data_IF_356023159099
#
_entry.id   IF_356023159099
#
_cell.length_a   1.000
_cell.length_b   1.000
_cell.length_c   1.000
_cell.angle_alpha   90.00
_cell.angle_beta   90.00
_cell.angle_gamma   90.00
#
_symmetry.space_group_name_H-M   'P 1'
#
loop_
_entity.id
_entity.type
_entity.pdbx_description
1 polymer ?
#
# COMPACT_ATOMS: atom_id res chain seq x y z
N UNK A 1 -18.27 2.51 -3.10
CA UNK A 1 -19.98 2.01 -2.50
C UNK A 1 -21.13 1.61 -3.63
N UNK A 2 -21.00 2.60 -4.41
CA UNK A 2 -22.02 2.55 -5.17
C UNK A 2 -22.65 1.65 -6.27
N UNK A 3 -21.09 0.70 -6.73
CA UNK A 3 -21.00 -0.82 -7.48
C UNK A 3 -21.82 -1.52 -6.71
N UNK A 4 -21.47 -1.37 -5.29
CA UNK A 4 -22.06 -2.49 -4.34
C UNK A 4 -23.16 -2.30 -3.70
N UNK A 5 -23.96 -1.40 -3.76
CA UNK A 5 -25.32 -0.57 -3.83
C UNK A 5 -26.23 -1.11 -4.62
N UNK A 6 -25.84 -1.09 -6.18
CA UNK A 6 -26.63 -1.46 -7.03
C UNK A 6 -26.59 -2.88 -7.36
N UNK A 7 -25.27 -3.65 -6.66
CA UNK A 7 -25.10 -5.32 -6.17
C UNK A 7 -25.68 -6.17 -5.42
N UNK A 8 -26.25 -5.37 -4.25
CA UNK A 8 -26.40 -5.63 -3.14
C UNK A 8 -25.80 -6.77 -1.95
N UNK A 9 -24.69 -6.47 -2.60
CA UNK A 9 -23.29 -7.54 -2.47
C UNK A 9 -21.84 -7.12 -2.60
N UNK A 10 -21.11 -7.49 -1.72
CA UNK A 10 -19.70 -7.54 -2.24
C UNK A 10 -19.13 -8.48 -2.73
N UNK A 11 -18.28 -8.79 -3.38
CA UNK A 11 -17.42 -9.86 -4.21
C UNK A 11 -16.55 -9.50 -4.43
N UNK A 12 -15.48 -10.37 -5.09
CA UNK A 12 -14.00 -10.12 -5.88
C UNK A 12 -14.32 -9.26 -7.14
N UNK A 13 -15.69 -9.48 -8.05
CA UNK A 13 -15.74 -8.62 -8.98
C UNK A 13 -16.15 -7.33 -8.66
N UNK A 14 -16.80 -7.09 -7.44
CA UNK A 14 -17.29 -5.63 -7.54
C UNK A 14 -16.03 -4.84 -7.23
N UNK A 15 -14.84 -5.67 -6.27
CA UNK A 15 -14.00 -4.69 -5.52
C UNK A 15 -13.08 -4.67 -7.10
N UNK A 16 -12.86 -5.63 -7.68
CA UNK A 16 -11.73 -5.62 -9.06
C UNK A 16 -12.94 -4.60 -10.31
N UNK A 17 -13.93 -4.62 -10.13
CA UNK A 17 -14.41 -3.19 -11.02
C UNK A 17 -14.40 -2.15 -10.50
N UNK A 18 -14.75 -2.30 -8.88
CA UNK A 18 -13.96 -0.38 -8.73
C UNK A 18 -12.40 -0.19 -8.84
N UNK A 19 -11.65 -1.23 -8.81
CA UNK A 19 -10.18 -0.91 -9.38
C UNK A 19 -10.30 -0.54 -10.76
N UNK A 20 -10.84 -1.17 -11.27
CA UNK A 20 -11.15 -1.06 -12.86
C UNK A 20 -11.49 0.57 -13.69
N UNK A 21 -12.39 0.90 -12.91
CA UNK A 21 -13.24 1.96 -13.20
C UNK A 21 -12.24 3.40 -12.45
N UNK A 22 -11.43 3.49 -11.46
CA UNK A 22 -10.47 4.28 -10.51
C UNK A 22 -9.78 4.35 -11.91
N UNK A 23 -9.12 3.15 -12.35
CA UNK A 23 -7.89 3.43 -13.39
C UNK A 23 -8.13 4.01 -14.86
N UNK A 24 -9.18 3.51 -15.35
CA UNK A 24 -10.08 4.09 -16.36
C UNK A 24 -10.44 5.91 -16.42
N UNK A 25 -11.01 6.07 -15.52
CA UNK A 25 -11.00 7.52 -14.60
C UNK A 25 -10.04 8.23 -15.01
N UNK A 26 -9.27 7.93 -14.41
CA UNK A 26 -8.04 8.16 -13.89
C UNK A 26 -6.91 8.53 -15.58
N UNK A 27 -7.17 7.71 -16.45
CA UNK A 27 -6.40 7.83 -17.55
C UNK A 27 -7.31 8.52 -18.42
N UNK A 28 -8.56 8.64 -18.48
CA UNK A 28 -9.10 9.62 -19.28
C UNK A 28 -9.26 10.87 -18.62
N UNK A 29 -9.06 11.54 -17.58
CA UNK A 29 -8.18 12.31 -17.03
C UNK A 29 -6.77 12.77 -17.40
N UNK A 30 -5.87 11.92 -17.50
CA UNK A 30 -4.38 11.93 -18.37
C UNK A 30 -4.88 12.22 -19.74
N UNK A 31 -5.39 11.80 -20.32
CA UNK A 31 -6.09 12.48 -21.99
C UNK A 31 -6.19 13.09 -22.21
N UNK A 32 -7.28 13.98 -21.05
CA UNK A 32 -7.40 15.40 -21.39
C UNK A 32 -6.28 16.56 -20.80
N UNK A 33 -5.32 16.23 -20.28
CA UNK A 33 -4.68 16.60 -19.48
C UNK A 33 -3.19 16.87 -19.86
N UNK A 34 -2.71 15.48 -20.03
CA UNK A 34 -0.93 15.35 -20.18
C UNK A 34 -0.44 16.37 -21.53
N UNK A 35 -0.97 16.97 -22.69
CA UNK A 35 -0.49 18.11 -23.33
C UNK A 35 -0.22 18.79 -23.06
N UNK A 36 -1.03 19.45 -21.80
CA UNK A 36 -0.96 20.91 -20.67
C UNK A 36 0.20 20.33 -19.49
N UNK A 37 0.13 19.39 -18.67
CA UNK A 37 0.38 18.74 -17.77
C UNK A 37 0.91 17.69 -18.12
N UNK A 38 2.39 17.40 -18.80
CA UNK A 38 3.11 16.23 -19.44
C UNK A 38 3.10 14.97 -18.17
N UNK A 39 3.79 15.70 -17.03
CA UNK A 39 3.97 14.79 -16.03
C UNK A 39 2.66 14.24 -15.53
N UNK A 40 1.40 14.22 -15.37
CA UNK A 40 0.51 13.74 -14.96
C UNK A 40 0.63 12.36 -15.48
N UNK A 41 1.22 11.73 -17.04
CA UNK A 41 1.03 10.66 -17.41
C UNK A 41 1.79 10.02 -16.41
N UNK A 42 3.07 10.44 -15.63
CA UNK A 42 4.18 9.98 -14.69
C UNK A 42 3.39 9.54 -13.12
N UNK A 43 1.91 10.06 -13.44
CA UNK A 43 1.59 10.32 -11.43
C UNK A 43 1.18 8.54 -10.87
N UNK A 44 1.08 7.92 -10.37
CA UNK A 44 0.99 6.79 -10.21
C UNK A 44 0.74 6.36 -8.46
N UNK A 45 0.23 5.36 -8.40
CA UNK A 45 -0.17 5.12 -6.83
C UNK A 45 -0.17 3.58 -6.36
N UNK A 46 0.47 3.30 -5.30
CA UNK A 46 0.16 1.68 -4.48
C UNK A 46 -1.26 1.73 -4.25
N UNK A 47 -2.12 0.91 -4.30
CA UNK A 47 -3.44 0.89 -4.10
C UNK A 47 -4.02 -0.37 -2.61
N UNK A 48 -3.85 -0.15 -1.62
CA UNK A 48 -4.09 -1.61 -0.92
C UNK A 48 -5.69 -0.94 -0.15
N UNK A 49 -6.55 -1.93 -0.51
CA UNK A 49 -8.05 -1.75 -0.06
C UNK A 49 -8.64 -2.88 0.81
N UNK A 50 -9.25 -3.31 1.78
CA UNK A 50 -10.26 -3.68 2.95
C UNK A 50 -11.38 -3.98 2.72
N UNK A 51 -12.04 -4.52 2.71
CA UNK A 51 -13.38 -4.11 3.00
C UNK A 51 -14.24 -5.18 3.93
N UNK A 52 -14.95 -5.22 4.95
CA UNK A 52 -15.34 -6.26 5.98
C UNK A 52 -17.02 -6.47 5.63
N UNK A 53 -17.89 -7.27 5.04
CA UNK A 53 -18.75 -7.46 4.69
C UNK A 53 -19.47 -8.66 5.21
N UNK A 54 -20.57 -8.80 6.09
CA UNK A 54 -20.67 -9.96 6.80
C UNK A 54 -20.10 -10.90 7.36
N UNK A 55 -18.99 -10.40 8.32
CA UNK A 55 -17.95 -11.61 8.81
C UNK A 55 -16.82 -11.76 7.31
N UNK A 56 -17.62 -11.35 6.36
CA UNK A 56 -16.27 -11.81 5.14
C UNK A 56 -15.24 -10.53 5.35
N UNK A 57 -13.44 -11.07 5.02
CA UNK A 57 -13.08 -9.80 4.98
C UNK A 57 -12.20 -9.62 3.56
N UNK A 58 -12.41 -9.12 2.62
CA UNK A 58 -11.84 -8.45 0.98
C UNK A 58 -10.94 -7.54 1.63
N UNK A 59 -9.68 -8.29 0.73
CA UNK A 59 -8.52 -7.48 0.34
C UNK A 59 -8.58 -7.59 -1.04
N UNK A 60 -8.01 -6.17 -1.65
CA UNK A 60 -7.49 -5.69 -2.91
C UNK A 60 -6.05 -5.31 -3.15
N UNK A 61 -4.74 -5.33 -3.84
CA UNK A 61 -3.98 -4.73 -3.45
C UNK A 61 -3.38 -4.87 -5.00
N UNK A 62 -2.92 -3.68 -4.65
CA UNK A 62 -2.18 -2.89 -5.93
C UNK A 62 -0.69 -2.44 -5.98
N UNK A 63 0.74 -3.36 -5.88
CA UNK A 63 1.65 -2.53 -5.28
C UNK A 63 1.95 -3.45 -3.65
N UNK A 64 2.46 -2.53 -3.20
CA UNK A 64 4.12 -3.25 -2.19
C UNK A 64 3.21 -2.71 -0.70
N UNK A 65 2.70 -1.78 -0.83
CA UNK A 65 1.49 -2.28 0.67
C UNK A 65 1.34 -3.57 0.97
N UNK A 66 1.02 -3.54 2.22
CA UNK A 66 0.50 -4.89 2.78
C UNK A 66 -0.49 -4.93 4.01
N UNK A 67 -1.38 -5.76 3.83
CA UNK A 67 -2.67 -6.05 5.00
C UNK A 67 -2.10 -7.67 5.82
N UNK A 68 -1.64 -7.13 6.67
CA UNK A 68 -1.41 -8.48 8.14
C UNK A 68 -2.48 -8.53 9.42
N UNK A 69 -2.48 -9.77 9.12
CA UNK A 69 -3.70 -10.18 10.29
C UNK A 69 -3.09 -10.52 11.77
N UNK A 70 -2.98 -10.02 12.91
CA UNK A 70 -2.72 -10.95 13.87
C UNK A 70 -3.84 -11.32 14.68
N UNK A 71 -3.92 -13.26 14.71
CA UNK A 71 -4.56 -13.87 15.33
C UNK A 71 -3.82 -14.75 16.68
N UNK A 72 -4.45 -15.08 17.25
CA UNK A 72 -4.19 -15.92 18.28
C UNK A 72 -3.86 -17.24 17.92
N UNK A 73 -2.89 -18.27 18.42
CA UNK A 73 -2.81 -19.25 18.17
C UNK A 73 -3.00 -20.28 19.01
N UNK A 74 -2.84 -21.14 18.81
CA UNK A 74 -3.21 -22.62 19.67
C UNK A 74 -2.81 -22.40 21.26
N UNK A 75 -1.60 -22.04 21.59
CA UNK A 75 -0.74 -21.56 22.83
C UNK A 75 -0.80 -20.11 23.12
N UNK A 76 -2.16 -18.94 22.98
CA UNK A 76 -2.56 -18.07 23.08
C UNK A 76 -1.22 -17.05 22.95
N UNK A 77 -0.18 -17.45 21.84
CA UNK A 77 0.91 -16.46 21.78
C UNK A 77 -0.18 -16.03 20.26
N UNK A 78 0.27 -14.51 20.09
CA UNK A 78 0.24 -13.67 18.95
C UNK A 78 0.97 -13.98 17.55
N UNK A 79 0.24 -14.66 16.71
CA UNK A 79 1.07 -14.85 15.11
C UNK A 79 0.67 -13.87 14.09
N UNK A 80 1.28 -13.49 13.64
CA UNK A 80 1.27 -12.48 12.10
C UNK A 80 0.63 -13.42 11.49
N UNK A 81 0.14 -13.48 10.14
CA UNK A 81 -0.34 -13.88 9.13
C UNK A 81 -0.35 -12.90 7.81
N UNK A 82 0.33 -12.67 6.93
CA UNK A 82 0.64 -11.68 5.42
C UNK A 82 -0.64 -12.09 4.69
N UNK A 83 -1.49 -11.32 4.41
CA UNK A 83 -3.07 -11.45 3.23
C UNK A 83 -2.77 -11.16 1.92
N UNK A 84 -2.12 -10.11 1.95
CA UNK A 84 -1.29 -9.52 0.65
C UNK A 84 -0.51 -10.40 -0.03
N UNK A 85 -0.41 -10.05 -0.99
CA UNK A 85 0.43 -10.12 -2.04
C UNK A 85 1.21 -8.92 -2.45
N UNK A 86 2.92 -8.61 -2.48
CA UNK A 86 3.31 -7.25 -2.89
C UNK A 86 3.86 -7.76 -3.87
N UNK A 87 3.71 -6.46 -4.43
CA UNK A 87 3.91 -6.59 -6.12
C UNK A 87 5.57 -5.78 -6.66
N UNK A 88 6.07 -6.04 -6.09
CA UNK A 88 7.69 -5.40 -5.99
C UNK A 88 8.46 -6.46 -6.51
N UNK A 89 9.02 -5.73 -7.63
CA UNK A 89 10.46 -6.33 -8.44
C UNK A 89 11.66 -6.98 -7.73
N UNK A 90 11.72 -6.64 -6.63
CA UNK A 90 12.54 -7.34 -5.24
C UNK A 90 12.26 -8.30 -4.98
N UNK A 91 11.22 -9.40 -5.46
CA UNK A 91 10.79 -10.25 -4.85
C UNK A 91 10.92 -11.17 -6.48
N UNK A 92 11.50 -12.59 -6.25
CA UNK A 92 11.29 -13.48 -7.33
C UNK A 92 10.70 -13.77 -8.05
N UNK A 93 9.54 -13.62 -7.31
CA UNK A 93 8.18 -14.35 -7.98
C UNK A 93 7.73 -13.52 -9.03
N UNK A 94 7.74 -12.21 -8.86
CA UNK A 94 7.35 -10.74 -9.47
C UNK A 94 8.50 -10.94 -10.74
N UNK A 95 9.56 -10.78 -10.62
CA UNK A 95 10.55 -10.65 -11.56
C UNK A 95 10.37 -11.80 -12.68
N UNK A 96 10.04 -13.18 -12.02
CA UNK A 96 9.78 -14.21 -13.08
C UNK A 96 8.30 -13.91 -13.80
N UNK A 97 7.60 -13.73 -12.97
CA UNK A 97 6.54 -12.93 -13.62
C UNK A 97 6.41 -12.32 -14.93
N UNK A 98 7.33 -11.13 -14.82
CA UNK A 98 7.59 -10.20 -15.70
C UNK A 98 8.59 -10.42 -16.63
N UNK A 99 9.51 -11.32 -16.79
CA UNK A 99 10.42 -11.90 -17.77
C UNK A 99 8.96 -13.04 -18.70
N UNK A 100 7.94 -13.74 -18.15
CA UNK A 100 7.42 -14.41 -18.76
C UNK A 100 6.58 -13.85 -19.60
N UNK A 101 5.70 -12.67 -19.44
CA UNK A 101 4.78 -11.88 -19.51
C UNK A 101 5.59 -10.35 -21.08
N UNK A 102 7.51 -10.92 -21.20
CA UNK A 102 7.57 -9.86 -22.09
C UNK A 102 8.83 -11.18 -22.31
N UNK A 103 8.70 -12.41 -22.80
CA UNK A 103 10.22 -12.54 -23.38
C UNK A 103 11.19 -12.13 -24.40
N UNK A 104 10.48 -11.31 -24.89
CA UNK A 104 10.95 -10.76 -26.09
C UNK A 104 12.15 -9.14 -25.09
N UNK A 105 11.86 -9.08 -23.98
CA UNK A 105 12.23 -7.58 -23.62
C UNK A 105 13.32 -8.03 -22.60
N UNK A 106 14.62 -8.41 -22.88
CA UNK A 106 15.68 -8.62 -22.13
C UNK A 106 15.70 -7.62 -20.69
N UNK A 107 15.67 -6.45 -20.97
CA UNK A 107 15.35 -5.11 -20.20
C UNK A 107 14.04 -4.93 -19.23
N UNK A 108 13.17 -5.61 -19.10
CA UNK A 108 11.90 -5.75 -18.52
C UNK A 108 12.48 -5.54 -17.03
N UNK A 109 13.38 -6.08 -16.66
CA UNK A 109 13.42 -5.96 -15.10
C UNK A 109 15.11 -5.92 -14.94
N UNK A 110 15.74 -4.81 -14.03
CA UNK A 110 17.47 -4.37 -14.30
C UNK A 110 17.99 -4.34 -12.85
N UNK A 111 18.11 -4.71 -12.88
CA UNK A 111 19.37 -4.26 -11.55
C UNK A 111 20.12 -3.05 -11.25
N UNK A 112 19.24 -2.10 -10.77
CA UNK A 112 20.16 -0.36 -10.55
C UNK A 112 20.44 -0.05 -9.09
N UNK A 113 21.47 0.47 -8.71
CA UNK A 113 21.72 1.09 -7.94
C UNK A 113 21.66 -0.37 -6.50
N UNK A 114 21.69 -1.32 -6.89
CA UNK A 114 21.59 -2.51 -6.06
C UNK A 114 19.81 -2.84 -5.74
N UNK A 115 19.18 -2.52 -6.10
CA UNK A 115 17.64 -2.62 -6.41
C UNK A 115 17.25 -2.91 -7.86
N UNK A 116 16.26 -3.85 -7.66
CA UNK A 116 15.34 -4.48 -9.14
C UNK A 116 14.39 -3.23 -9.27
N UNK A 117 14.41 -2.72 -10.34
CA UNK A 117 13.64 -2.19 -11.27
C UNK A 117 13.14 -1.93 -12.77
N UNK A 118 11.91 -2.38 -12.76
CA UNK A 118 11.09 -2.28 -14.04
C UNK A 118 11.65 -1.43 -15.21
N UNK A 119 11.94 -1.96 -16.12
CA UNK A 119 12.32 -1.07 -17.31
C UNK A 119 13.84 -0.26 -16.77
N UNK A 120 14.67 -0.29 -15.22
CA UNK A 120 15.21 0.61 -14.96
C UNK A 120 14.66 1.75 -14.19
N UNK A 121 13.59 2.17 -13.97
CA UNK A 121 12.57 2.78 -13.59
C UNK A 121 11.85 2.85 -12.37
N UNK A 122 11.07 2.19 -11.90
CA UNK A 122 10.21 1.75 -10.89
C UNK A 122 10.40 0.34 -10.34
N UNK A 123 10.17 0.27 -8.88
CA UNK A 123 10.04 -1.08 -8.40
C UNK A 123 8.52 -2.09 -8.12
N UNK A 124 7.42 -1.44 -8.33
CA UNK A 124 6.44 -1.91 -8.18
C UNK A 124 5.48 -2.29 -9.74
N UNK A 125 5.04 -3.59 -9.98
CA UNK A 125 4.78 -4.10 -11.30
C UNK A 125 2.84 -3.47 -11.38
N UNK A 126 2.04 -2.92 -10.24
CA UNK A 126 1.37 -2.88 -10.04
C UNK A 126 0.66 -1.19 -9.35
N UNK A 127 -0.02 -0.85 -10.59
CA UNK A 127 -0.33 0.68 -9.68
C UNK A 127 -1.39 1.05 -10.55
N UNK A 128 -2.16 2.17 -9.58
CA UNK A 128 -3.28 3.13 -10.41
C UNK A 128 -2.41 3.91 -11.32
N UNK A 129 -2.71 4.60 -12.37
CA UNK A 129 -1.92 5.58 -12.77
C UNK A 129 -0.74 5.09 -13.52
N UNK A 130 0.61 5.64 -13.38
CA UNK A 130 1.99 5.13 -14.44
C UNK A 130 1.24 5.06 -15.62
N UNK A 131 0.78 5.91 -16.61
CA UNK A 131 0.09 5.80 -17.69
C UNK A 131 1.43 5.85 -18.89
N UNK A 132 2.36 6.00 -18.64
CA UNK A 132 3.28 6.16 -19.70
C UNK A 132 3.68 5.05 -19.92
N UNK A 133 3.94 3.83 -18.50
CA UNK A 133 4.00 2.76 -18.23
C UNK A 133 2.95 1.69 -18.90
N UNK A 134 2.00 2.16 -19.17
CA UNK A 134 1.05 1.28 -19.60
C UNK A 134 0.31 1.66 -20.83
N UNK A 135 0.63 2.82 -21.23
CA UNK A 135 -0.18 3.39 -22.87
C UNK A 135 1.15 3.97 -23.99
N UNK A 136 1.73 3.46 -24.88
CA UNK A 136 2.22 4.19 -25.75
C UNK A 136 2.10 5.65 -26.06
N UNK A 137 0.43 5.53 -26.08
CA UNK A 137 -0.04 7.27 -26.22
C UNK A 137 0.45 8.45 -25.04
N UNK A 138 0.60 7.90 -24.04
CA UNK A 138 1.07 8.54 -22.44
C UNK A 138 2.55 8.73 -22.46
N UNK A 139 3.33 8.16 -23.39
CA UNK A 139 5.07 8.63 -23.45
C UNK A 139 5.36 9.83 -23.66
N UNK A 140 6.99 9.66 -22.15
CA UNK A 140 7.33 10.80 -21.68
C UNK A 140 8.05 11.51 -23.40
N UNK A 141 8.59 12.69 -23.22
CA UNK A 141 9.76 13.44 -23.76
C UNK A 141 11.06 13.00 -23.09
N UNK A 142 11.82 12.50 -24.15
CA UNK A 142 13.34 11.61 -23.82
C UNK A 142 14.04 12.39 -23.18
N UNK A 143 13.65 13.63 -23.04
CA UNK A 143 14.82 14.85 -22.29
C UNK A 143 14.19 15.30 -20.77
N UNK A 144 13.14 14.24 -20.51
CA UNK A 144 12.79 13.91 -18.73
C UNK A 144 13.32 12.60 -18.57
N UNK A 145 14.64 12.91 -17.78
CA UNK A 145 15.77 11.80 -17.46
C UNK A 145 14.98 11.09 -16.71
N UNK A 146 14.09 11.36 -15.80
CA UNK A 146 13.79 10.60 -14.69
C UNK A 146 12.59 9.54 -15.00
N UNK A 147 12.23 9.59 -16.19
CA UNK A 147 11.08 8.99 -16.83
C UNK A 147 11.13 8.35 -18.12
N UNK A 148 12.48 8.14 -18.35
CA UNK A 148 13.28 8.14 -19.83
C UNK A 148 12.45 6.42 -20.25
N UNK A 149 12.09 5.87 -21.08
CA UNK A 149 12.33 4.68 -21.64
C UNK A 149 13.72 5.08 -22.52
N UNK A 150 14.46 3.26 -22.41
CA UNK A 150 15.47 3.60 -23.47
C UNK A 150 14.86 3.14 -24.96
N UNK A 151 12.95 2.01 -24.69
CA UNK A 151 12.90 1.88 -26.39
C UNK A 151 11.24 2.20 -25.99
N UNK A 152 10.60 2.54 -26.90
CA UNK A 152 8.98 2.41 -27.11
C UNK A 152 8.44 1.04 -26.15
N UNK A 153 7.24 1.42 -25.31
CA UNK A 153 6.79 0.12 -25.02
C UNK A 153 5.96 -0.46 -26.16
N UNK A 154 6.09 -2.19 -26.12
CA UNK A 154 5.10 -2.70 -26.70
C UNK A 154 4.18 -3.52 -26.32
N UNK A 155 4.12 -3.32 -24.85
CA UNK A 155 2.70 -3.76 -24.21
C UNK A 155 2.91 -3.23 -22.90
N UNK A 156 2.03 -3.19 -21.87
CA UNK A 156 1.96 -2.48 -20.36
C UNK A 156 3.12 -3.14 -19.86
N UNK A 157 3.68 -2.37 -19.27
CA UNK A 157 4.42 -3.19 -18.41
C UNK A 157 4.53 -3.14 -16.58
N UNK A 158 3.14 -2.61 -16.69
CA UNK A 158 2.18 -2.14 -15.34
C UNK A 158 1.13 -2.54 -15.85
N UNK A 159 0.55 -3.20 -14.51
CA UNK A 159 -1.08 -3.70 -14.54
C UNK A 159 -2.11 -2.72 -13.48
N UNK A 160 -2.90 -2.74 -13.83
CA UNK A 160 -4.27 -1.66 -12.55
C UNK A 160 -4.68 -3.29 -12.09
N UNK A 161 -4.66 -4.24 -12.21
CA UNK A 161 -5.33 -5.64 -12.18
C UNK A 161 -4.99 -6.27 -10.64
N UNK A 162 -5.57 -6.11 -9.62
CA UNK A 162 -5.65 -5.45 -7.93
C UNK A 162 -5.35 -7.53 -7.69
N UNK A 163 -4.35 -7.98 -7.20
CA UNK A 163 -4.59 -9.06 -6.21
C UNK A 163 -5.63 -9.33 -5.22
N UNK A 164 -6.57 -9.52 -5.36
CA UNK A 164 -7.50 -9.99 -4.44
C UNK A 164 -7.46 -11.47 -3.40
N UNK A 165 -7.66 -11.09 -2.10
CA UNK A 165 -7.73 -12.11 -1.16
C UNK A 165 -8.91 -11.85 -0.29
N UNK A 166 -9.81 -13.12 -0.28
CA UNK A 166 -11.45 -13.77 0.50
C UNK A 166 -10.92 -14.28 1.83
N UNK A 167 -11.56 -13.85 2.87
CA UNK A 167 -11.21 -14.92 4.05
C UNK A 167 -12.64 -14.74 5.01
N UNK A 168 -13.08 -15.70 5.27
CA UNK A 168 -14.34 -15.20 6.28
C UNK A 168 -13.36 -15.39 7.82
N UNK A 169 -13.51 -14.28 8.67
CA UNK A 169 -12.90 -14.37 10.15
C UNK A 169 -13.32 -15.10 10.77
N UNK A 170 -12.46 -14.90 11.47
CA UNK A 170 -12.17 -16.25 12.90
C UNK A 170 -12.20 -15.78 14.28
N UNK A 171 -12.81 -16.61 14.96
CA UNK A 171 -12.74 -15.66 16.25
C UNK A 171 -11.82 -15.69 16.91
N UNK A 172 -10.15 -16.32 16.42
CA UNK A 172 -9.03 -15.93 17.26
C UNK A 172 -8.22 -14.84 16.34
N UNK A 173 -8.98 -14.09 15.39
CA UNK A 173 -8.42 -13.47 14.57
C UNK A 173 -8.81 -11.60 14.97
N UNK A 174 -7.94 -11.05 15.75
CA UNK A 174 -7.61 -9.80 16.81
C UNK A 174 -7.81 -8.48 16.07
N UNK A 175 -7.05 -8.20 14.79
CA UNK A 175 -6.70 -7.40 14.29
C UNK A 175 -6.03 -7.44 12.93
N UNK A 176 -6.58 -6.35 11.99
CA UNK A 176 -5.75 -5.72 10.78
C UNK A 176 -4.96 -5.15 11.19
N UNK A 177 -3.36 -4.80 10.38
CA UNK A 177 -2.24 -3.97 10.16
C UNK A 177 -2.66 -3.62 8.44
N UNK A 178 -2.80 -2.45 8.16
CA UNK A 178 -2.25 -2.26 6.94
C UNK A 178 -1.43 -1.25 7.18
N UNK A 179 -0.61 -0.81 5.86
CA UNK A 179 0.45 -0.13 5.92
C UNK A 179 1.29 -0.23 4.46
N UNK A 180 1.86 0.95 3.88
CA UNK A 180 2.54 1.10 2.74
C UNK A 180 3.95 0.46 3.42
N UNK A 181 4.71 0.27 2.30
CA UNK A 181 5.86 -0.30 2.26
C UNK A 181 7.08 0.15 2.92
N UNK A 182 6.53 1.82 3.26
CA UNK A 182 7.80 2.57 4.53
C UNK A 182 7.72 1.76 5.90
N UNK A 183 6.62 1.09 6.64
CA UNK A 183 6.32 0.43 7.89
C UNK A 183 7.14 -0.85 7.56
N UNK A 184 7.11 -1.66 6.48
CA UNK A 184 7.78 -3.18 5.89
C UNK A 184 8.73 -2.84 5.65
N UNK A 185 9.65 -2.31 5.15
CA UNK A 185 11.05 -1.83 4.89
C UNK A 185 11.63 -1.98 6.13
N UNK A 186 11.42 -1.49 7.78
CA UNK A 186 11.65 -1.18 9.17
C UNK A 186 11.31 -2.67 9.37
N UNK A 187 10.50 -3.16 9.65
CA UNK A 187 9.23 -3.99 10.88
C UNK A 187 9.55 -5.54 10.21
N UNK A 188 8.87 -6.35 10.45
CA UNK A 188 8.95 -7.68 10.29
C UNK A 188 7.43 -7.82 10.37
N UNK A 189 6.31 -8.86 10.20
CA UNK A 189 4.93 -8.76 9.85
C UNK A 189 5.09 -9.08 11.24
N UNK A 190 5.39 -9.63 12.20
CA UNK A 190 5.48 -10.39 13.65
C UNK A 190 5.73 -9.42 14.42
N UNK A 191 7.00 -8.67 14.48
CA UNK A 191 7.28 -7.32 15.58
C UNK A 191 6.06 -6.66 15.07
N UNK A 192 5.56 -6.18 13.74
CA UNK A 192 4.14 -4.98 13.76
C UNK A 192 3.32 -5.67 14.52
N UNK A 193 3.05 -6.77 14.69
CA UNK A 193 1.34 -7.51 15.14
C UNK A 193 1.92 -7.51 16.61
N UNK A 194 3.42 -7.67 16.97
CA UNK A 194 3.56 -8.07 18.40
C UNK A 194 3.26 -6.50 19.24
N UNK A 195 4.05 -5.19 18.64
CA UNK A 195 3.74 -3.99 18.91
C UNK A 195 2.25 -3.80 19.10
N UNK A 196 1.28 -3.75 18.09
CA UNK A 196 0.27 -4.04 17.98
C UNK A 196 -0.77 -4.83 19.48
N UNK A 197 -0.02 -6.27 19.82
CA UNK A 197 -0.88 -7.04 20.93
C UNK A 197 -0.76 -6.59 21.70
N UNK A 198 0.56 -5.71 22.31
CA UNK A 198 1.06 -5.77 23.46
C UNK A 198 1.14 -4.41 24.44
N UNK A 199 0.39 -3.66 23.83
CA UNK A 199 0.11 -2.00 23.74
C UNK A 199 -1.08 -1.63 23.93
N UNK A 200 -1.36 -0.56 24.29
CA UNK A 200 -2.96 -0.31 24.32
C UNK A 200 -3.30 0.59 23.10
N UNK A 201 -4.52 -0.01 22.61
CA UNK A 201 -5.23 0.56 21.10
C UNK A 201 -5.11 2.08 20.94
N UNK A 202 -5.07 3.01 22.14
CA UNK A 202 -4.57 4.37 22.01
C UNK A 202 -3.37 4.85 21.24
N UNK A 203 -3.18 5.28 20.03
CA UNK A 203 -2.11 6.00 19.56
C UNK A 203 -1.59 4.69 19.18
N UNK A 204 -1.90 3.48 18.25
CA UNK A 204 -1.06 2.14 18.06
C UNK A 204 -0.52 2.58 17.05
N UNK A 205 -1.25 3.26 16.45
CA UNK A 205 -0.66 3.38 14.76
C UNK A 205 0.48 4.16 14.45
N UNK A 206 0.73 5.21 15.70
CA UNK A 206 1.66 6.74 15.88
C UNK A 206 2.65 5.64 17.16
N UNK A 207 2.69 4.61 17.43
CA UNK A 207 3.67 3.78 17.86
C UNK A 207 4.15 3.13 17.09
N UNK A 208 3.67 2.12 16.14
CA UNK A 208 4.03 1.69 14.89
C UNK A 208 5.09 2.72 13.72
N UNK A 209 4.82 3.43 13.61
CA UNK A 209 5.33 4.84 13.00
C UNK A 209 6.49 4.75 13.78
N UNK A 210 6.27 5.46 15.34
CA UNK A 210 7.79 5.45 15.75
C UNK A 210 8.61 4.59 15.75
N UNK A 211 8.17 2.94 16.08
CA UNK A 211 9.22 1.61 16.40
C UNK A 211 9.88 1.80 14.84
N UNK A 212 9.34 1.69 13.52
CA UNK A 212 9.63 1.97 12.01
C UNK A 212 11.11 2.99 12.56
N UNK A 213 10.64 4.56 12.86
CA UNK A 213 11.62 5.47 12.47
C UNK A 213 13.08 4.93 13.22
N UNK A 214 12.67 4.75 14.93
CA UNK A 214 13.68 3.74 15.55
C UNK A 214 14.45 3.18 14.78
N UNK A 215 14.10 1.94 14.14
CA UNK A 215 14.94 0.74 13.58
C UNK A 215 15.18 1.62 12.19
N UNK A 216 14.61 2.53 11.21
CA UNK A 216 15.46 3.44 10.06
C UNK A 216 16.34 3.88 10.31
N UNK A 217 16.05 4.66 11.69
CA UNK A 217 17.99 5.78 12.26
C UNK A 217 18.72 4.56 13.02
N UNK A 218 18.07 2.93 13.16
CA UNK A 218 19.33 2.42 14.26
C UNK A 218 20.44 1.57 12.76
N UNK A 219 19.18 1.17 11.80
CA UNK A 219 19.90 0.64 10.32
C UNK A 219 21.18 1.87 9.58
N UNK A 220 20.88 3.00 9.91
CA UNK A 220 21.78 4.24 9.70
C UNK A 220 22.45 4.75 10.92
N UNK A 221 23.09 3.97 11.76
CA UNK A 221 23.91 4.16 12.98
C UNK A 221 23.25 6.02 13.41
N UNK A 222 22.44 6.03 13.79
CA UNK A 222 21.50 7.32 14.06
C UNK A 222 20.62 7.26 15.09
N UNK A 223 20.47 8.26 15.92
CA UNK A 223 19.56 8.87 16.78
C UNK A 223 18.48 8.86 15.95
N UNK A 224 17.37 8.47 16.57
CA UNK A 224 16.02 9.17 16.12
C UNK A 224 15.75 10.38 16.23
N UNK A 225 16.03 10.79 17.35
CA UNK A 225 16.25 12.67 17.64
C UNK A 225 16.97 13.18 16.40
N UNK A 226 17.99 12.81 15.88
CA UNK A 226 18.42 13.47 15.07
C UNK A 226 18.04 12.63 13.62
N UNK A 227 17.60 11.75 13.36
CA UNK A 227 16.55 11.77 11.78
C UNK A 227 15.48 12.35 11.76
N UNK A 228 14.50 12.68 13.08
CA UNK A 228 13.60 13.84 13.17
C UNK A 228 13.86 14.86 12.87
N UNK A 229 15.31 15.62 12.71
CA UNK A 229 15.80 17.11 12.42
C UNK A 229 16.59 16.83 10.84
N UNK A 230 16.74 15.84 9.79
CA UNK A 230 16.67 15.50 8.61
C UNK A 230 15.85 16.63 8.20
N UNK A 231 15.98 17.60 6.91
CA UNK A 231 15.85 18.10 6.36
C UNK A 231 14.90 17.04 5.11
N UNK A 232 13.54 17.49 4.11
CA UNK A 232 12.85 17.25 3.71
C UNK A 232 13.79 17.04 2.62
N UNK A 233 13.69 15.85 1.47
CA UNK A 233 14.35 15.26 0.35
C UNK A 233 15.71 14.74 0.86
N UNK A 234 16.31 15.14 1.87
CA UNK A 234 17.48 14.01 2.25
C UNK A 234 17.60 13.15 3.07
N UNK A 235 15.76 13.30 4.09
CA UNK A 235 14.73 12.32 4.58
C UNK A 235 15.10 11.18 3.77
N UNK A 236 14.54 10.95 2.65
CA UNK A 236 13.75 9.82 1.96
C UNK A 236 15.16 8.56 1.39
N UNK A 237 16.59 9.37 1.71
CA UNK A 237 17.69 8.30 2.17
C UNK A 237 17.68 7.56 3.22
N UNK A 238 16.98 7.60 3.86
CA UNK A 238 16.73 6.74 5.29
C UNK A 238 15.62 6.41 5.73
N UNK A 239 13.99 6.74 4.89
CA UNK A 239 12.92 5.97 5.20
C UNK A 239 12.13 6.52 4.04
N UNK A 240 11.22 5.81 3.55
CA UNK A 240 9.96 6.90 2.97
C UNK A 240 8.64 7.08 3.86
N UNK A 241 7.34 7.83 2.92
CA UNK A 241 6.28 8.14 3.88
C UNK A 241 5.77 6.96 4.31
N UNK A 242 5.63 6.76 5.99
CA UNK A 242 4.83 5.65 6.49
C UNK A 242 3.59 6.14 6.77
N UNK A 243 2.73 5.25 6.50
CA UNK A 243 1.01 5.50 6.67
C UNK A 243 0.30 3.76 6.70
N UNK A 244 0.00 4.09 8.02
CA UNK A 244 -0.67 2.85 8.79
C UNK A 244 -1.98 3.05 9.34
N UNK A 245 -2.83 1.46 9.53
CA UNK A 245 -3.81 1.97 9.54
C UNK A 245 -4.34 0.67 10.16
N UNK A 246 -4.69 0.42 11.64
CA UNK A 246 -5.26 -0.76 12.33
C UNK A 246 -6.56 -0.52 12.46
N UNK A 247 -7.03 -1.28 12.40
CA UNK A 247 -8.49 -2.10 12.67
C UNK A 247 -8.61 -3.19 13.72
N UNK A 248 -9.07 -3.24 14.61
CA UNK A 248 -9.61 -4.07 15.78
C UNK A 248 -10.90 -4.58 15.28
N UNK A 249 -10.86 -6.05 16.00
CA UNK A 249 -11.99 -6.79 15.42
C UNK A 249 -12.84 -7.02 16.84
N UNK A 250 -13.67 -6.79 16.78
CA UNK A 250 -14.42 -6.78 18.31
C UNK A 250 -15.61 -8.10 17.76
N UNK A 251 -15.34 -8.83 17.62
CA UNK A 251 -16.31 -10.66 17.67
C UNK A 251 -17.90 -10.10 18.22
N UNK A 252 -17.95 -9.83 19.12
CA UNK A 252 -19.27 -9.54 19.55
C UNK A 252 -20.19 -9.06 19.37
N UNK A 253 -19.34 -7.70 18.21
CA UNK A 253 -20.53 -6.91 17.50
C UNK A 253 -20.80 -7.25 16.61
N UNK A 254 -19.93 -8.22 15.57
CA UNK A 254 -20.17 -9.10 14.55
C UNK A 254 -21.53 -9.70 14.61
N UNK A 255 -21.49 -10.59 16.07
CA UNK A 255 -23.06 -11.77 15.99
C UNK A 255 -24.69 -11.01 16.33
N UNK A 256 -24.33 -9.36 16.34
CA UNK A 256 -25.39 -8.56 16.89
C UNK A 256 -26.15 -8.01 15.68
N UNK A 257 -27.07 -8.40 15.43
CA UNK A 257 -27.81 -8.25 13.62
C UNK A 257 -28.44 -6.70 13.86
N UNK A 258 -28.63 -6.06 14.69
CA UNK A 258 -28.94 -4.22 14.96
C UNK A 258 -28.04 -3.78 15.65
N UNK A 259 -26.78 -4.05 15.93
CA UNK A 259 -26.03 -2.86 16.20
C UNK A 259 -25.81 -1.68 15.52
N UNK A 260 -26.70 -0.26 16.06
CA UNK A 260 -26.79 0.70 14.83
C UNK A 260 -24.94 1.42 15.27
N UNK A 261 -24.07 1.01 14.78
CA UNK A 261 -22.74 1.76 14.41
C UNK A 261 -22.92 3.30 13.87
N UNK A 262 -22.59 4.55 14.34
CA UNK A 262 -22.87 5.92 13.71
C UNK A 262 -21.58 5.26 12.52
N UNK A 263 -22.17 5.68 11.37
CA UNK A 263 -21.41 5.82 10.38
C UNK A 263 -20.41 7.26 10.20
N UNK A 264 -19.00 6.29 10.27
CA UNK A 264 -17.91 7.14 10.70
C UNK A 264 -17.28 7.01 9.40
N UNK A 265 -17.15 8.20 8.28
CA UNK A 265 -16.22 8.37 7.47
C UNK A 265 -15.53 8.93 7.55
N UNK A 266 -14.05 9.04 7.87
CA UNK A 266 -12.81 9.64 8.22
C UNK A 266 -12.21 9.92 6.32
N UNK A 267 -12.04 10.91 6.30
CA UNK A 267 -10.77 11.19 4.92
C UNK A 267 -9.35 11.34 5.55
N UNK A 268 -8.02 10.63 5.51
CA UNK A 268 -7.27 10.94 6.34
C UNK A 268 -6.14 11.76 5.75
N UNK A 269 -6.88 12.79 4.51
CA UNK A 269 -6.02 13.68 4.19
C UNK A 269 -7.20 14.69 3.94
N UNK A 270 -6.90 16.12 4.20
CA UNK A 270 -7.33 17.51 3.76
C UNK A 270 -5.76 17.87 3.65
N UNK A 271 -6.42 19.09 3.08
CA UNK A 271 -4.56 20.04 2.72
C UNK A 271 -4.39 20.88 3.74
N UNK A 272 -4.16 20.15 4.70
CA UNK A 272 -3.63 21.29 6.18
C UNK A 272 -2.26 20.76 6.06
N UNK A 273 -1.89 21.59 6.30
CA UNK A 273 0.06 21.89 6.97
C UNK A 273 -0.27 21.66 8.00
N UNK A 274 -0.09 21.06 9.37
CA UNK A 274 -0.38 20.39 10.55
C UNK A 274 -0.61 19.34 11.09
N UNK A 275 0.11 19.31 12.24
CA UNK A 275 0.09 18.02 13.01
C UNK A 275 -1.06 17.29 13.28
N UNK A 276 -1.85 16.27 13.14
CA UNK A 276 -2.81 15.69 13.26
C UNK A 276 -3.55 16.22 14.28
N UNK A 277 -4.71 16.49 14.68
CA UNK A 277 -5.17 16.91 15.93
C UNK A 277 -5.34 15.36 17.10
N UNK A 278 -4.92 14.38 16.59
CA UNK A 278 -4.14 13.46 17.78
C UNK A 278 -3.39 13.24 18.39
N UNK A 279 -3.31 14.31 19.22
CA UNK A 279 -2.20 14.68 20.17
C UNK A 279 -3.03 13.91 21.58
N UNK A 280 -2.95 13.02 22.25
CA UNK A 280 -2.92 12.59 23.18
C UNK A 280 -2.05 11.65 23.75
N UNK A 281 -0.73 11.68 23.47
CA UNK A 281 0.47 11.25 24.05
C UNK A 281 1.56 12.00 23.99
N UNK A 282 1.30 13.01 24.05
CA UNK A 282 2.18 13.68 24.99
C UNK A 282 2.65 14.09 26.06
N UNK A 283 2.54 12.64 26.74
CA UNK A 283 2.69 12.93 28.41
C UNK A 283 2.33 11.55 28.65
N UNK A 284 3.52 10.37 29.15
CA UNK A 284 3.34 9.67 30.17
C UNK A 284 4.35 9.11 29.95
N UNK A 285 5.79 8.64 30.77
CA UNK A 285 7.25 8.98 31.28
C UNK A 285 7.30 7.47 30.53
#
# INVERSE_FOLDING_TARGET
>A
MRLAQESGTISEDVVRSAFSATEEGFLAHVRRTHQIKPLISAIGSCCLVGVIWRGTLYLANLGDSRAVIGYLGRSNNIIAEQLTRDHNACLEEVRQELRSLHPDDSNIVVLKHGVWRIKGIIQVSRTIGDAYLKKPEFAMDPSVTRFRLTEPLRRPVLTADPSIHTRVLRPQDKFLVFASDGLWEHLSNQQAVEVVYNHPREGIARRLVRTALQEAARKREMRYADLKKVEKGIRRFFHDDITVIVIYIDHEFLREPNASVAELSIRGFVDAVGPSNFSMLDGQN
#
